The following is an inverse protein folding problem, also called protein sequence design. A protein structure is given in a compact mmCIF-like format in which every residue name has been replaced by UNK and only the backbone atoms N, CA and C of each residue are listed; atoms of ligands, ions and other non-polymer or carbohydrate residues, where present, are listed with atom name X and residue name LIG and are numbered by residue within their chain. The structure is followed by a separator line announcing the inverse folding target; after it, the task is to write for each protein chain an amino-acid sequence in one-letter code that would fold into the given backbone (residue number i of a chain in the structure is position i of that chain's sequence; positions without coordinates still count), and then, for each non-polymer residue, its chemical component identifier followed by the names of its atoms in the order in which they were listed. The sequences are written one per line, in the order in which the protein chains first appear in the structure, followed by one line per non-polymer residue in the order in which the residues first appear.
data_IF_136632476332
#
_entry.id   IF_136632476332
#
_cell.length_a   1.000
_cell.length_b   1.000
_cell.length_c   1.000
_cell.angle_alpha   90.00
_cell.angle_beta   90.00
_cell.angle_gamma   90.00
#
_symmetry.space_group_name_H-M   'P 1'
#
loop_
_entity.id
_entity.type
_entity.pdbx_description
1 polymer ?
#
# COMPACT_ATOMS: atom_id res chain seq x y z
N UNK A 1 22.10 14.73 -18.30
CA UNK A 1 21.44 14.75 -17.28
C UNK A 1 20.10 14.77 -16.98
N UNK A 2 19.81 13.58 -15.67
CA UNK A 2 18.38 13.20 -16.31
C UNK A 2 17.62 14.15 -15.39
N UNK A 3 15.79 14.25 -15.72
CA UNK A 3 15.46 15.36 -15.21
C UNK A 3 14.72 15.16 -13.36
N UNK A 4 15.45 13.69 -12.81
CA UNK A 4 15.65 13.44 -11.39
C UNK A 4 17.01 14.66 -10.88
N UNK A 5 17.95 14.68 -11.59
CA UNK A 5 19.02 15.12 -11.39
C UNK A 5 18.60 16.66 -11.53
N UNK A 6 18.13 17.04 -12.47
CA UNK A 6 18.35 18.43 -13.02
C UNK A 6 17.40 19.16 -11.67
N UNK A 7 16.04 18.70 -11.15
CA UNK A 7 15.55 18.89 -10.41
C UNK A 7 15.93 19.09 -8.83
N UNK A 8 16.64 18.03 -8.79
CA UNK A 8 17.13 18.08 -6.92
C UNK A 8 18.00 19.46 -7.50
N UNK A 9 18.90 19.07 -8.16
CA UNK A 9 20.23 20.53 -8.33
C UNK A 9 19.55 21.76 -8.43
N UNK A 10 18.54 21.80 -8.41
CA UNK A 10 17.45 23.12 -8.64
C UNK A 10 17.13 23.68 -7.43
N UNK A 11 16.33 22.30 -7.03
CA UNK A 11 15.60 22.81 -5.68
C UNK A 11 16.84 22.77 -4.69
N UNK A 12 17.81 22.12 -5.08
CA UNK A 12 19.02 22.14 -3.48
C UNK A 12 19.93 23.52 -3.91
N UNK A 13 19.69 24.06 -4.85
CA UNK A 13 20.47 25.59 -5.15
C UNK A 13 19.39 26.52 -4.85
N UNK A 14 18.42 26.69 -5.03
CA UNK A 14 17.14 27.29 -4.94
C UNK A 14 17.51 27.85 -2.84
N UNK A 15 18.38 26.45 -2.03
CA UNK A 15 17.83 26.20 -0.74
C UNK A 15 19.35 26.85 -0.01
N UNK A 16 20.23 26.64 -1.44
CA UNK A 16 21.43 27.52 -0.97
C UNK A 16 21.88 26.15 -0.66
N UNK A 17 21.73 25.23 -0.73
CA UNK A 17 22.83 24.11 -0.10
C UNK A 17 23.71 23.15 -0.82
N UNK A 18 24.59 23.02 -0.28
CA UNK A 18 25.43 22.18 -0.91
C UNK A 18 25.06 20.73 -0.87
N UNK A 19 26.07 19.76 -1.50
CA UNK A 19 25.66 18.39 -1.94
C UNK A 19 25.40 17.98 -1.10
N UNK A 20 26.77 17.87 -0.07
CA UNK A 20 27.24 17.39 1.39
C UNK A 20 26.06 18.19 2.08
N UNK A 21 25.10 19.15 1.73
CA UNK A 21 24.05 19.65 2.79
C UNK A 21 22.82 18.83 2.87
N UNK A 22 22.41 18.69 1.26
CA UNK A 22 21.44 17.66 1.00
C UNK A 22 21.84 16.25 1.56
N UNK A 23 22.86 15.93 1.33
CA UNK A 23 23.11 14.59 2.04
C UNK A 23 22.87 14.32 2.93
N UNK A 24 23.17 15.35 4.01
CA UNK A 24 23.02 15.25 5.60
C UNK A 24 21.32 15.36 5.95
N UNK A 25 20.98 16.43 5.37
CA UNK A 25 19.08 16.56 5.61
C UNK A 25 18.37 14.91 5.14
N UNK A 26 18.83 14.44 4.22
CA UNK A 26 18.38 12.89 4.01
C UNK A 26 18.92 11.93 4.89
N UNK A 27 20.12 12.04 5.24
CA UNK A 27 20.26 11.11 6.52
C UNK A 27 19.46 11.44 7.95
N UNK A 28 19.33 12.77 7.93
CA UNK A 28 18.61 12.87 9.39
C UNK A 28 17.17 11.78 9.26
N UNK A 29 16.70 11.94 7.77
CA UNK A 29 15.37 10.88 7.76
C UNK A 29 15.73 10.16 7.47
N UNK A 30 16.71 9.36 6.74
CA UNK A 30 16.93 7.99 6.92
C UNK A 30 17.53 7.04 8.12
N UNK A 31 18.28 8.19 9.14
CA UNK A 31 19.30 7.40 10.05
C UNK A 31 20.66 6.81 9.39
N UNK A 32 20.47 6.76 8.34
CA UNK A 32 21.88 6.12 7.66
C UNK A 32 22.66 7.02 6.77
N UNK A 33 23.71 7.47 7.01
CA UNK A 33 24.78 7.96 6.06
C UNK A 33 24.57 8.06 4.53
N UNK A 34 23.91 8.92 3.95
CA UNK A 34 24.24 9.60 2.22
C UNK A 34 25.24 10.01 2.36
N UNK A 35 26.64 10.26 1.26
CA UNK A 35 27.84 10.40 1.20
C UNK A 35 27.59 11.67 -0.13
N UNK A 36 28.16 12.48 0.27
CA UNK A 36 27.75 13.85 -1.12
C UNK A 36 27.96 13.54 -2.26
N UNK A 37 29.05 12.26 -2.41
CA UNK A 37 29.58 11.67 -4.24
C UNK A 37 28.13 11.22 -4.59
N UNK A 38 27.10 10.75 -3.58
CA UNK A 38 26.09 10.05 -4.47
C UNK A 38 25.06 11.22 -4.81
N UNK A 39 24.65 12.48 -3.93
CA UNK A 39 24.54 13.28 -4.80
C UNK A 39 24.82 14.08 -5.65
N UNK A 40 26.40 14.17 -6.35
CA UNK A 40 26.95 14.60 -7.21
C UNK A 40 26.79 13.45 -8.14
N UNK A 41 26.54 12.22 -8.30
CA UNK A 41 26.20 11.05 -8.94
C UNK A 41 24.68 11.77 -9.77
N UNK A 42 24.11 11.66 -8.75
CA UNK A 42 22.55 11.88 -9.08
C UNK A 42 22.55 13.06 -10.24
N UNK A 43 23.10 14.36 -9.77
CA UNK A 43 23.02 15.65 -10.66
C UNK A 43 23.96 16.03 -11.70
N UNK A 44 24.91 15.33 -11.60
CA UNK A 44 25.91 15.23 -12.91
C UNK A 44 25.93 14.13 -13.74
N UNK A 45 25.96 12.59 -13.48
CA UNK A 45 26.40 11.52 -13.88
C UNK A 45 24.87 10.86 -14.59
N UNK A 46 23.62 11.18 -13.97
CA UNK A 46 22.03 10.64 -14.34
C UNK A 46 22.28 8.89 -13.49
N UNK A 47 23.03 9.17 -12.34
CA UNK A 47 22.19 7.88 -11.29
C UNK A 47 21.18 8.24 -10.92
N UNK A 48 20.20 7.32 -10.45
CA UNK A 48 18.86 7.30 -9.97
C UNK A 48 19.31 6.78 -8.46
N UNK A 49 17.98 7.64 -7.29
CA UNK A 49 18.22 6.89 -6.08
C UNK A 49 17.30 5.72 -5.95
N UNK A 50 17.34 4.66 -5.02
CA UNK A 50 16.47 3.52 -4.54
C UNK A 50 14.97 4.47 -4.18
N UNK A 51 14.08 3.45 -4.19
CA UNK A 51 12.68 4.38 -3.50
C UNK A 51 12.73 4.75 -2.70
N UNK A 52 13.31 3.90 -1.50
CA UNK A 52 12.94 4.33 0.16
C UNK A 52 13.63 5.87 -0.02
N UNK A 53 14.85 5.84 -0.85
CA UNK A 53 16.20 7.62 -1.22
C UNK A 53 15.32 8.28 -1.48
N UNK A 54 14.39 7.95 -2.86
CA UNK A 54 13.84 8.85 -3.75
C UNK A 54 12.79 10.01 -2.52
N UNK A 55 12.11 8.82 -1.83
CA UNK A 55 10.93 9.35 -1.35
C UNK A 55 11.55 10.48 0.45
N UNK A 56 12.60 10.20 0.63
CA UNK A 56 13.30 10.88 1.58
C UNK A 56 13.96 12.31 0.84
N UNK A 57 14.45 11.98 -0.32
CA UNK A 57 14.73 13.23 -1.11
C UNK A 57 13.71 14.19 -1.41
N UNK A 58 12.47 13.68 -1.85
CA UNK A 58 11.28 14.05 -2.05
C UNK A 58 10.91 15.46 -0.30
N UNK A 59 10.87 14.64 0.35
CA UNK A 59 10.46 15.22 1.64
C UNK A 59 11.46 16.02 2.54
N UNK A 60 12.85 15.64 2.10
CA UNK A 60 13.89 16.78 2.16
C UNK A 60 13.70 18.00 1.84
N UNK A 61 13.26 18.31 0.35
CA UNK A 61 13.15 18.83 -0.96
C UNK A 61 11.69 19.51 -0.71
N UNK A 62 10.79 19.02 0.24
CA UNK A 62 9.25 19.34 0.44
C UNK A 62 9.16 19.90 -0.88
N UNK A 63 8.68 18.53 -1.34
CA UNK A 63 8.06 18.66 -3.05
C UNK A 63 7.71 17.11 -3.22
N UNK A 64 6.91 16.81 -4.11
CA UNK A 64 6.19 15.55 -4.28
C UNK A 64 7.23 14.44 -5.30
N UNK A 65 7.39 13.29 -5.54
CA UNK A 65 8.35 12.17 -6.02
C UNK A 65 7.82 12.29 -7.76
N UNK A 66 6.70 12.65 -7.39
CA UNK A 66 6.24 13.19 -9.65
C UNK A 66 6.72 14.39 -9.44
N UNK A 67 6.58 15.18 -8.78
CA UNK A 67 7.61 16.55 -9.04
C UNK A 67 9.09 15.92 -9.57
N UNK A 68 9.80 15.23 -8.44
CA UNK A 68 11.54 14.95 -8.79
C UNK A 68 11.19 14.09 -9.86
N UNK A 69 10.48 13.55 -10.34
CA UNK A 69 10.53 12.14 -11.50
C UNK A 69 9.70 12.93 -12.95
N UNK A 70 9.50 14.33 -13.11
CA UNK A 70 9.13 14.55 -14.31
C UNK A 70 7.98 14.41 -14.54
N UNK A 71 6.67 14.07 -13.59
CA UNK A 71 5.71 13.80 -13.56
C UNK A 71 4.56 14.50 -13.41
N UNK A 72 4.66 15.43 -12.68
CA UNK A 72 4.10 17.03 -13.10
C UNK A 72 5.04 18.19 -12.59
N UNK A 73 4.42 19.02 -13.20
CA UNK A 73 5.53 20.68 -12.85
C UNK A 73 4.88 21.15 -11.59
N UNK A 74 4.08 21.04 -10.82
CA UNK A 74 3.45 21.02 -9.94
C UNK A 74 4.47 20.97 -8.83
N UNK A 75 4.93 22.16 -8.16
CA UNK A 75 5.81 21.79 -6.72
C UNK A 75 5.39 21.52 -5.85
N UNK A 76 3.09 21.41 -5.75
CA UNK A 76 3.04 21.35 -4.40
C UNK A 76 3.09 20.46 -3.19
N UNK A 77 4.31 20.45 -2.62
CA UNK A 77 3.95 19.76 -1.45
C UNK A 77 3.26 19.92 -0.27
N UNK A 78 1.49 19.74 -0.45
CA UNK A 78 0.50 19.84 0.73
C UNK A 78 1.23 19.11 1.23
N UNK A 79 1.85 19.73 2.50
CA UNK A 79 1.57 18.48 4.45
C UNK A 79 0.13 18.62 4.40
N UNK A 80 -0.69 17.91 4.05
CA UNK A 80 -1.34 17.48 4.62
C UNK A 80 -1.29 17.44 5.99
N UNK A 81 -0.66 18.09 7.31
CA UNK A 81 -0.84 17.83 8.22
C UNK A 81 -2.43 18.01 8.72
N UNK A 82 -3.11 16.69 9.16
CA UNK A 82 -3.94 16.34 9.47
C UNK A 82 -3.96 17.57 11.19
N UNK A 83 -4.26 18.58 10.61
CA UNK A 83 -4.46 19.25 11.88
C UNK A 83 -5.62 19.50 12.25
N UNK A 84 -6.07 18.73 13.63
CA UNK A 84 -7.38 19.23 14.15
C UNK A 84 -8.90 18.25 13.48
N UNK A 85 -8.37 17.37 12.89
CA UNK A 85 -8.76 16.13 12.49
C UNK A 85 -9.29 14.77 14.12
N UNK A 86 -10.01 15.10 15.19
CA UNK A 86 -10.13 14.26 16.10
C UNK A 86 -10.26 13.07 15.41
N UNK A 87 -9.99 12.17 14.85
CA UNK A 87 -10.25 10.41 13.70
C UNK A 87 -11.19 9.91 14.64
N UNK A 88 -12.51 10.66 14.61
CA UNK A 88 -13.42 9.90 15.24
C UNK A 88 -13.69 8.24 14.13
N UNK A 89 -12.73 7.86 14.95
CA UNK A 89 -12.90 5.95 13.74
C UNK A 89 -13.95 5.99 13.06
N UNK A 90 -14.18 5.63 11.66
CA UNK A 90 -15.55 4.70 11.07
C UNK A 90 -15.91 3.44 11.99
N UNK A 91 -17.00 3.29 12.47
CA UNK A 91 -17.42 2.47 12.97
C UNK A 91 -17.46 1.22 12.27
N UNK A 92 -16.58 0.78 12.02
CA UNK A 92 -16.44 -0.67 10.77
C UNK A 92 -17.39 -1.86 11.87
N UNK A 93 -18.12 -1.50 12.74
CA UNK A 93 -18.79 -2.78 13.19
C UNK A 93 -20.05 -2.71 12.23
N UNK A 94 -20.50 -1.74 11.59
CA UNK A 94 -21.99 -2.05 10.87
C UNK A 94 -21.06 -2.88 9.15
N UNK A 95 -20.37 -2.74 8.77
CA UNK A 95 -19.10 -2.95 7.61
C UNK A 95 -19.32 -4.59 7.65
N UNK A 96 -18.75 -5.17 9.12
CA UNK A 96 -18.91 -6.56 9.36
C UNK A 96 -20.32 -7.10 9.32
N UNK A 97 -21.02 -6.15 10.05
CA UNK A 97 -22.29 -7.24 10.36
C UNK A 97 -22.96 -7.13 9.13
N UNK A 98 -22.72 -6.14 7.72
CA UNK A 98 -23.28 -6.28 6.57
C UNK A 98 -22.57 -7.33 5.51
N UNK A 99 -21.78 -7.39 5.88
CA UNK A 99 -20.78 -8.78 5.27
C UNK A 99 -21.36 -10.04 5.17
N UNK A 100 -21.89 -10.51 6.60
CA UNK A 100 -22.79 -11.31 6.76
C UNK A 100 -23.53 -12.00 6.33
N UNK A 101 -24.62 -10.86 6.29
CA UNK A 101 -26.01 -11.31 5.80
C UNK A 101 -26.12 -11.38 4.27
N UNK A 102 -25.71 -10.06 3.90
CA UNK A 102 -26.34 -9.62 2.16
C UNK A 102 -24.91 -10.55 1.21
N UNK A 103 -23.85 -10.53 1.07
CA UNK A 103 -23.06 -10.98 0.65
C UNK A 103 -22.72 -12.49 0.45
N UNK A 104 -23.17 -13.16 2.07
CA UNK A 104 -23.46 -14.67 1.90
C UNK A 104 -24.70 -15.33 1.72
N UNK A 105 -25.76 -14.56 1.38
CA UNK A 105 -26.62 -14.80 0.61
C UNK A 105 -26.17 -14.76 -1.11
N UNK A 106 -26.28 -14.11 -1.40
CA UNK A 106 -25.74 -13.49 -2.81
C UNK A 106 -24.81 -13.93 -3.35
N UNK A 107 -23.36 -15.20 -2.74
CA UNK A 107 -22.99 -16.10 -2.63
C UNK A 107 -23.12 -17.27 -2.60
N UNK A 108 -24.11 -17.73 -2.24
CA UNK A 108 -25.05 -18.90 -2.06
C UNK A 108 -25.64 -18.73 -3.11
N UNK A 109 -26.42 -17.65 -4.07
CA UNK A 109 -27.04 -17.74 -4.95
C UNK A 109 -26.13 -18.19 -6.26
N UNK A 110 -24.91 -17.20 -6.40
CA UNK A 110 -24.36 -17.56 -7.30
C UNK A 110 -23.94 -19.06 -7.62
N UNK A 111 -23.79 -19.43 -6.19
CA UNK A 111 -22.98 -21.12 -6.54
C UNK A 111 -24.00 -22.02 -6.79
N UNK A 112 -25.33 -21.49 -6.86
CA UNK A 112 -26.62 -21.93 -6.74
C UNK A 112 -27.01 -21.98 -8.67
N UNK A 113 -26.54 -21.53 -9.27
CA UNK A 113 -26.79 -20.75 -10.19
C UNK A 113 -25.24 -21.17 -11.38
N UNK A 114 -24.01 -21.45 -10.81
CA UNK A 114 -23.27 -22.06 -11.18
C UNK A 114 -23.54 -23.43 -11.73
N UNK A 115 -24.02 -24.39 -10.39
CA UNK A 115 -24.43 -25.70 -10.33
C UNK A 115 -25.62 -25.88 -11.16
N UNK A 116 -26.38 -24.89 -11.49
CA UNK A 116 -27.85 -25.21 -12.47
C UNK A 116 -27.30 -25.23 -13.89
N UNK A 117 -26.41 -24.55 -14.36
CA UNK A 117 -25.76 -24.15 -15.58
C UNK A 117 -24.68 -25.52 -16.17
N UNK A 118 -24.05 -26.24 -14.85
CA UNK A 118 -23.07 -26.99 -14.91
C UNK A 118 -23.97 -28.76 -15.15
N UNK A 119 -25.55 -28.69 -14.88
CA UNK A 119 -26.50 -29.70 -15.02
C UNK A 119 -26.85 -29.71 -16.36
N UNK A 120 -26.64 -28.46 -17.32
CA UNK A 120 -27.26 -28.07 -18.37
C UNK A 120 -26.26 -28.88 -19.62
N UNK A 121 -24.74 -29.04 -19.31
CA UNK A 121 -23.55 -29.47 -20.20
C UNK A 121 -23.51 -30.64 -20.41
N UNK A 122 -22.82 -30.99 -21.43
CA UNK A 122 -22.16 -32.28 -22.24
C UNK A 122 -21.62 -33.00 -20.49
N UNK A 123 -21.73 -34.62 -20.86
CA UNK A 123 -20.97 -35.11 -19.49
C UNK A 123 -19.74 -35.03 -19.18
N UNK A 124 -19.02 -34.95 -20.23
CA UNK A 124 -17.55 -34.94 -20.59
C UNK A 124 -16.89 -33.71 -20.38
N UNK A 125 -17.68 -32.59 -20.43
CA UNK A 125 -17.00 -31.42 -19.81
C UNK A 125 -17.26 -30.89 -18.46
N UNK A 126 -18.82 -31.39 -18.02
CA UNK A 126 -19.47 -31.13 -17.01
C UNK A 126 -18.26 -31.87 -15.82
N UNK A 127 -17.56 -32.90 -15.90
CA UNK A 127 -16.99 -33.29 -14.36
C UNK A 127 -15.56 -32.26 -14.17
N UNK A 128 -14.82 -32.08 -15.39
CA UNK A 128 -13.36 -31.38 -15.35
C UNK A 128 -14.00 -29.82 -14.00
N UNK A 129 -15.48 -29.21 -15.24
CA UNK A 129 -15.52 -28.00 -14.76
C UNK A 129 -16.09 -28.64 -13.11
N UNK A 130 -16.81 -29.27 -12.70
CA UNK A 130 -17.06 -29.35 -11.52
C UNK A 130 -16.03 -29.80 -10.39
N UNK A 131 -15.23 -30.57 -10.94
CA UNK A 131 -13.80 -30.71 -10.29
C UNK A 131 -13.30 -28.97 -9.68
N UNK A 132 -13.39 -28.10 -10.65
CA UNK A 132 -12.56 -27.29 -10.65
C UNK A 132 -13.47 -26.30 -9.69
N UNK A 133 -14.77 -26.49 -9.89
CA UNK A 133 -15.87 -25.38 -8.91
C UNK A 133 -15.39 -25.73 -7.72
N UNK A 134 -15.39 -27.15 -7.15
CA UNK A 134 -15.24 -28.15 -5.90
C UNK A 134 -13.73 -27.69 -5.35
N UNK A 135 -12.97 -27.41 -5.66
CA UNK A 135 -11.25 -26.90 -5.22
C UNK A 135 -11.64 -25.66 -4.65
N UNK A 136 -12.16 -24.48 -5.68
CA UNK A 136 -12.66 -23.65 -5.44
C UNK A 136 -13.67 -22.87 -3.98
N UNK A 137 -14.16 -23.68 -3.93
CA UNK A 137 -15.27 -23.68 -3.07
C UNK A 137 -14.40 -24.47 -1.52
N UNK A 138 -13.52 -25.32 -1.71
CA UNK A 138 -13.40 -25.73 -0.53
C UNK A 138 -11.75 -25.04 0.15
N UNK A 139 -11.62 -24.57 -1.04
CA UNK A 139 -9.93 -22.94 -0.38
C UNK A 139 -10.91 -21.97 0.14
N UNK A 140 -12.09 -21.32 -0.43
CA UNK A 140 -13.02 -20.22 -0.19
C UNK A 140 -13.39 -20.81 1.44
N UNK A 141 -13.87 -22.30 1.67
CA UNK A 141 -13.96 -22.74 3.08
C UNK A 141 -12.46 -22.54 4.02
N UNK A 142 -11.69 -22.87 3.28
CA UNK A 142 -10.58 -22.57 4.28
C UNK A 142 -10.20 -21.07 4.84
N UNK A 143 -10.34 -20.64 3.49
CA UNK A 143 -9.76 -19.28 3.95
C UNK A 143 -11.23 -18.71 4.70
N UNK A 144 -12.28 -18.75 5.05
CA UNK A 144 -13.28 -18.33 5.66
C UNK A 144 -13.35 -18.95 7.22
N UNK A 145 -12.13 -20.08 7.81
CA UNK A 145 -11.82 -20.79 8.78
C UNK A 145 -11.02 -20.09 9.62
N UNK A 146 -9.95 -20.06 8.74
CA UNK A 146 -8.73 -19.44 8.82
C UNK A 146 -8.62 -17.54 9.46
N UNK A 147 -9.53 -16.71 8.87
CA UNK A 147 -10.08 -15.51 8.64
C UNK A 147 -10.71 -15.45 10.44
N UNK A 148 -11.26 -16.85 11.20
CA UNK A 148 -12.30 -16.84 11.92
C UNK A 148 -11.02 -17.01 13.23
N UNK A 149 -10.04 -17.92 12.53
CA UNK A 149 -9.27 -18.45 13.70
C UNK A 149 -8.52 -16.90 14.23
N UNK A 150 -7.56 -16.59 12.85
CA UNK A 150 -6.94 -14.99 12.61
C UNK A 150 -7.53 -13.87 14.07
N UNK A 151 -8.81 -13.94 13.98
CA UNK A 151 -9.84 -13.15 14.47
C UNK A 151 -9.65 -13.57 15.93
N UNK A 152 -10.09 -14.81 15.83
CA UNK A 152 -9.81 -15.09 17.81
C UNK A 152 -8.47 -14.91 18.57
N UNK A 153 -7.80 -14.92 17.26
CA UNK A 153 -6.37 -14.94 18.17
C UNK A 153 -6.24 -13.25 18.61
N UNK A 154 -6.67 -12.58 17.62
CA UNK A 154 -6.33 -11.06 18.08
C UNK A 154 -7.47 -11.07 19.14
N UNK A 155 -8.56 -11.30 19.20
CA UNK A 155 -9.73 -11.40 20.40
C UNK A 155 -8.56 -11.49 21.75
N UNK A 156 -8.28 -12.69 21.78
CA UNK A 156 -7.61 -12.72 22.95
C UNK A 156 -6.12 -12.26 23.08
N UNK A 157 -5.47 -11.87 22.28
CA UNK A 157 -4.77 -10.52 22.48
C UNK A 157 -5.14 -9.29 23.23
N UNK A 158 -6.32 -8.64 22.66
CA UNK A 158 -7.12 -7.46 23.01
C UNK A 158 -7.64 -7.44 24.82
N UNK A 159 -8.07 -9.15 24.79
CA UNK A 159 -8.54 -9.50 26.38
C UNK A 159 -7.52 -9.64 27.25
N UNK A 160 -6.42 -9.79 26.77
CA UNK A 160 -5.25 -9.95 27.52
C UNK A 160 -4.97 -8.49 27.93
N UNK A 161 -4.58 -7.26 27.02
CA UNK A 161 -4.39 -5.61 27.12
C UNK A 161 -5.13 -5.30 27.84
N UNK A 162 -6.62 -5.42 28.13
CA UNK A 162 -7.37 -4.74 28.60
C UNK A 162 -7.39 -5.22 29.84
N UNK A 163 -6.99 -6.74 30.43
CA UNK A 163 -6.74 -7.59 31.65
C UNK A 163 -5.47 -6.61 32.40
N UNK A 164 -4.74 -6.07 31.94
CA UNK A 164 -2.99 -5.48 32.12
C UNK A 164 -2.88 -4.22 32.63
N UNK A 165 -4.19 -3.41 32.06
CA UNK A 165 -4.48 -2.13 32.28
C UNK A 165 -4.94 -1.75 33.69
#
# INVERSE_FOLDING_TARGET
MSIFGARVKTLRLDRGWSMKQLGEEISKLSGSPLPQTTVSNWENKGSEPPYNILVLTATALEVSTDYLLGKTDELQFEQHILKDAVPTPPDYTEDVANINNNSTASLQNLIQELKHELNNLPINKKESIENDLNEYLEFLGYKQEKLLVDFKTFSKYIKYQIKNL
#
